data_IF_885902917002
#
_entry.id   IF_885902917002
#
_cell.length_a   1.000
_cell.length_b   1.000
_cell.length_c   1.000
_cell.angle_alpha   90.00
_cell.angle_beta   90.00
_cell.angle_gamma   90.00
#
_symmetry.space_group_name_H-M   'P 1'
#
loop_
_entity.id
_entity.type
_entity.pdbx_description
1 polymer ?
#
# COMPACT_ATOMS: atom_id res chain seq x y z
N UNK A 1 45.34 43.55 -2.01
CA UNK A 1 45.53 41.95 -2.63
C UNK A 1 44.00 41.08 -1.91
N UNK A 2 43.70 40.75 -2.95
CA UNK A 2 42.37 40.04 -2.47
C UNK A 2 42.05 38.69 -1.44
N UNK A 3 41.06 38.86 -0.97
CA UNK A 3 40.43 37.71 -0.58
C UNK A 3 40.05 36.35 -0.99
N UNK A 4 39.78 34.70 0.18
CA UNK A 4 38.88 33.84 -0.13
C UNK A 4 39.03 34.01 0.98
N UNK A 5 37.65 33.95 1.99
CA UNK A 5 36.85 33.14 3.54
C UNK A 5 36.19 32.01 3.02
N UNK A 6 36.29 30.66 3.04
CA UNK A 6 35.82 29.88 2.76
C UNK A 6 34.73 29.03 3.79
N UNK A 7 33.53 29.59 4.44
CA UNK A 7 32.52 29.23 4.99
C UNK A 7 32.16 27.56 4.67
N UNK A 8 32.63 27.16 5.03
CA UNK A 8 32.00 25.78 5.24
C UNK A 8 30.73 25.32 5.76
N UNK A 9 29.73 25.34 5.03
CA UNK A 9 28.01 25.28 5.32
C UNK A 9 27.89 23.86 5.55
N UNK A 10 27.52 23.77 6.98
CA UNK A 10 26.91 22.45 7.67
C UNK A 10 25.37 21.73 6.30
N UNK A 11 25.81 20.60 6.18
CA UNK A 11 25.20 19.52 5.24
C UNK A 11 23.76 19.71 6.53
N UNK A 12 22.91 20.54 6.87
CA UNK A 12 21.57 19.86 7.17
C UNK A 12 20.77 18.82 6.70
N UNK A 13 20.47 17.94 7.12
CA UNK A 13 19.42 16.93 6.03
C UNK A 13 19.49 15.12 7.09
N UNK A 14 18.70 15.52 8.20
CA UNK A 14 18.17 14.07 8.59
C UNK A 14 17.28 13.48 7.39
N UNK A 15 17.49 12.17 7.12
CA UNK A 15 16.44 11.59 6.02
C UNK A 15 15.32 11.07 6.87
N UNK A 16 14.52 11.48 5.98
CA UNK A 16 12.71 11.30 6.31
C UNK A 16 12.69 9.99 6.26
N UNK A 17 12.62 8.70 6.79
CA UNK A 17 11.78 7.49 6.57
C UNK A 17 12.65 6.75 5.27
N UNK A 18 13.31 5.68 5.05
CA UNK A 18 12.95 4.65 4.66
C UNK A 18 14.41 3.91 3.76
N UNK A 19 15.43 4.61 3.93
CA UNK A 19 16.53 4.42 3.12
C UNK A 19 17.01 3.22 4.00
N UNK A 20 17.27 1.98 3.49
CA UNK A 20 18.66 1.58 4.27
C UNK A 20 19.72 2.06 3.34
N UNK A 21 20.68 3.00 4.10
CA UNK A 21 21.49 3.55 3.22
C UNK A 21 22.09 2.83 3.17
N UNK A 22 22.99 3.17 1.93
CA UNK A 22 24.07 2.44 0.85
C UNK A 22 25.49 2.36 1.88
N UNK A 23 25.95 1.35 2.55
CA UNK A 23 27.36 1.52 2.84
C UNK A 23 28.18 2.08 1.66
N UNK A 24 28.79 3.71 1.78
CA UNK A 24 29.00 4.26 0.82
C UNK A 24 30.91 3.55 0.87
N UNK A 25 31.99 3.00 0.23
CA UNK A 25 32.56 2.25 -0.20
C UNK A 25 33.53 2.39 1.10
N UNK A 26 33.19 1.41 2.53
CA UNK A 26 34.01 1.62 3.60
C UNK A 26 34.12 -0.34 4.24
N UNK A 27 34.96 -0.63 3.72
CA UNK A 27 35.81 -1.80 3.88
C UNK A 27 34.53 -2.95 4.09
N UNK A 28 35.58 -3.84 4.05
CA UNK A 28 35.17 -5.71 4.47
C UNK A 28 33.96 -5.56 5.13
N UNK A 29 33.23 -4.60 6.02
CA UNK A 29 32.81 -4.60 7.52
C UNK A 29 31.16 -4.33 6.19
N UNK A 30 31.34 -3.57 5.70
CA UNK A 30 29.92 -3.03 4.97
C UNK A 30 29.15 -4.76 3.74
N UNK A 31 30.10 -4.76 3.24
CA UNK A 31 30.02 -6.21 2.27
C UNK A 31 29.19 -7.31 3.00
N UNK A 32 29.93 -7.55 4.60
CA UNK A 32 29.44 -8.39 4.96
C UNK A 32 27.87 -7.89 5.42
N UNK A 33 27.49 -6.88 6.29
CA UNK A 33 26.15 -6.15 6.19
C UNK A 33 25.16 -6.62 4.71
N UNK A 34 25.64 -6.18 3.91
CA UNK A 34 24.94 -6.41 2.40
C UNK A 34 24.56 -7.95 2.27
N UNK A 35 25.82 -8.95 2.26
CA UNK A 35 25.53 -10.35 2.11
C UNK A 35 25.02 -10.73 3.31
N UNK A 36 24.74 -10.38 4.58
CA UNK A 36 23.48 -11.01 5.52
C UNK A 36 22.09 -10.78 4.90
N UNK A 37 21.95 -9.36 4.16
CA UNK A 37 20.84 -8.71 4.21
C UNK A 37 20.40 -9.60 2.67
N UNK A 38 21.23 -9.86 2.07
CA UNK A 38 20.91 -10.60 0.71
C UNK A 38 20.67 -11.97 1.08
N UNK A 39 21.13 -12.66 2.19
CA UNK A 39 20.75 -13.63 2.34
C UNK A 39 19.22 -13.77 3.09
N UNK A 40 18.70 -12.87 3.73
CA UNK A 40 17.65 -12.91 4.68
C UNK A 40 16.84 -12.55 3.60
N UNK A 41 16.66 -12.09 2.56
CA UNK A 41 15.56 -11.82 1.59
C UNK A 41 15.41 -13.03 0.51
N UNK A 42 16.77 -13.67 0.41
CA UNK A 42 16.75 -14.65 -0.95
C UNK A 42 16.91 -16.49 -0.53
N UNK A 43 17.57 -16.62 0.91
CA UNK A 43 17.75 -17.24 1.57
C UNK A 43 19.52 -17.63 1.32
N UNK A 44 19.72 -18.91 2.16
CA UNK A 44 21.27 -19.28 1.60
C UNK A 44 21.54 -19.28 0.29
N UNK A 45 22.36 -18.69 -0.04
CA UNK A 45 23.20 -19.21 -1.39
C UNK A 45 23.60 -20.25 -2.08
N UNK A 46 22.76 -21.18 -1.35
CA UNK A 46 23.34 -23.08 -1.39
C UNK A 46 22.12 -23.90 -2.32
N UNK A 47 20.89 -23.21 -2.13
CA UNK A 47 19.40 -24.15 -2.46
C UNK A 47 18.75 -22.97 -3.82
N UNK A 48 19.17 -22.09 -4.05
CA UNK A 48 17.94 -20.75 -4.59
C UNK A 48 18.74 -20.14 -6.18
N UNK A 49 18.26 -21.38 -7.23
CA UNK A 49 18.81 -20.68 -8.23
C UNK A 49 18.73 -19.46 -8.47
N UNK A 50 19.87 -19.00 -9.01
CA UNK A 50 20.30 -17.47 -9.41
C UNK A 50 18.87 -16.51 -10.07
N UNK A 51 18.27 -17.01 -11.06
CA UNK A 51 16.98 -16.72 -11.45
C UNK A 51 16.14 -15.89 -10.94
N UNK A 52 15.87 -16.72 -9.52
CA UNK A 52 14.70 -16.40 -8.66
C UNK A 52 15.42 -15.41 -7.94
N UNK A 53 16.60 -15.50 -7.06
CA UNK A 53 17.28 -14.30 -6.62
C UNK A 53 17.20 -13.34 -7.29
N UNK A 54 17.64 -12.85 -8.82
CA UNK A 54 17.46 -12.08 -9.42
C UNK A 54 15.85 -11.37 -9.38
N UNK A 55 15.36 -12.33 -9.87
CA UNK A 55 13.68 -11.99 -10.24
C UNK A 55 13.33 -10.96 -8.69
N UNK A 56 13.92 -11.84 -7.34
CA UNK A 56 13.37 -10.95 -6.23
C UNK A 56 13.49 -9.38 -6.34
N UNK A 57 14.85 -9.37 -5.96
CA UNK A 57 15.66 -7.86 -6.89
C UNK A 57 14.68 -7.28 -7.79
N UNK A 58 14.77 -7.84 -9.06
CA UNK A 58 13.81 -6.87 -10.05
C UNK A 58 12.66 -6.41 -9.18
N UNK A 59 11.81 -7.37 -9.03
CA UNK A 59 10.78 -6.85 -8.41
C UNK A 59 10.94 -5.69 -7.14
N UNK A 60 12.19 -5.80 -6.36
CA UNK A 60 12.38 -4.70 -5.37
C UNK A 60 12.92 -3.14 -5.86
N UNK A 61 13.91 -3.78 -7.00
CA UNK A 61 14.26 -2.35 -7.28
C UNK A 61 13.55 -1.89 -8.24
N UNK A 62 12.49 -2.16 -9.18
CA UNK A 62 11.77 -1.58 -10.33
C UNK A 62 10.03 -1.71 -9.60
N UNK A 63 9.85 -1.84 -8.31
CA UNK A 63 8.30 -1.53 -7.59
C UNK A 63 7.62 -0.41 -7.67
N UNK A 64 7.00 -0.16 -8.05
CA UNK A 64 5.33 -1.37 -8.27
C UNK A 64 5.94 -1.58 -9.76
N UNK A 65 5.85 -2.86 -9.98
CA UNK A 65 5.76 -3.77 -11.73
C UNK A 65 4.34 -3.79 -12.09
N UNK A 66 4.43 -3.54 -13.17
CA UNK A 66 3.01 -4.34 -13.84
C UNK A 66 3.45 -4.71 -15.15
N UNK A 67 2.47 -4.93 -16.29
CA UNK A 67 2.50 -6.16 -17.24
C UNK A 67 1.89 -5.58 -17.66
N UNK A 68 1.97 -4.40 -19.38
CA UNK A 68 1.03 -4.06 -20.11
C UNK A 68 0.56 -4.76 -21.00
N UNK A 69 -0.39 -4.34 -21.66
CA UNK A 69 -1.24 -5.01 -22.64
C UNK A 69 -0.34 -5.51 -24.16
N UNK A 70 0.49 -5.48 -24.37
CA UNK A 70 1.60 -5.59 -25.35
C UNK A 70 2.74 -6.60 -24.37
N UNK A 71 2.55 -7.58 -23.09
CA UNK A 71 3.11 -7.79 -22.49
C UNK A 71 4.70 -7.82 -21.92
N UNK A 72 4.82 -6.03 -22.24
CA UNK A 72 6.16 -5.56 -21.56
C UNK A 72 5.96 -5.73 -20.39
N UNK A 73 7.29 -5.45 -19.30
CA UNK A 73 7.30 -5.07 -18.02
C UNK A 73 7.56 -4.39 -17.78
N UNK A 74 6.98 -3.27 -17.11
CA UNK A 74 7.31 -1.88 -16.98
C UNK A 74 7.41 -1.63 -15.19
N UNK A 75 8.31 -1.10 -14.87
CA UNK A 75 8.26 -1.17 -13.36
C UNK A 75 8.94 1.22 -13.21
N UNK A 76 9.32 0.89 -11.80
CA UNK A 76 9.94 2.90 -11.85
C UNK A 76 11.00 2.53 -11.54
N UNK A 77 12.03 3.39 -12.02
CA UNK A 77 13.58 3.46 -11.57
C UNK A 77 13.59 5.38 -10.96
N UNK A 78 13.56 4.95 -9.50
CA UNK A 78 13.98 6.79 -9.42
C UNK A 78 12.94 7.87 -9.03
N UNK A 79 11.60 7.25 -9.32
CA UNK A 79 10.10 7.19 -9.14
C UNK A 79 10.01 7.77 -11.12
N UNK A 80 10.60 7.56 -11.87
CA UNK A 80 10.71 7.51 -13.53
C UNK A 80 10.07 5.82 -13.82
N UNK A 81 8.88 6.35 -14.78
CA UNK A 81 8.32 4.92 -15.27
C UNK A 81 9.33 4.35 -16.43
N UNK A 82 9.63 3.06 -15.80
CA UNK A 82 11.21 2.31 -16.99
C UNK A 82 10.53 1.22 -17.42
N UNK A 83 10.80 0.99 -18.74
CA UNK A 83 10.68 -0.53 -18.93
C UNK A 83 12.01 -1.57 -18.70
N UNK A 84 10.99 -3.05 -17.89
CA UNK A 84 12.00 -3.24 -17.66
C UNK A 84 12.96 -4.82 -18.06
N UNK A 85 13.73 -4.48 -18.79
CA UNK A 85 14.17 -5.39 -20.15
C UNK A 85 15.86 -5.80 -19.42
N UNK A 86 16.12 -7.32 -20.43
CA UNK A 86 17.56 -7.73 -19.93
C UNK A 86 18.83 -6.72 -20.11
N UNK A 87 18.48 -5.60 -21.01
CA UNK A 87 19.53 -4.89 -20.99
C UNK A 87 19.41 -3.87 -20.15
N UNK A 88 18.07 -2.97 -19.48
CA UNK A 88 17.79 -2.77 -17.96
C UNK A 88 18.44 -2.81 -17.03
N UNK A 89 18.56 -4.61 -16.80
CA UNK A 89 18.82 -5.06 -15.43
C UNK A 89 20.28 -5.28 -16.22
N UNK A 90 20.64 -5.75 -16.86
CA UNK A 90 22.52 -5.88 -17.18
C UNK A 90 23.07 -4.59 -16.92
N UNK A 91 22.19 -3.41 -17.10
CA UNK A 91 22.60 -2.01 -17.21
C UNK A 91 23.18 -1.33 -15.38
N UNK A 92 21.72 -2.04 -14.59
CA UNK A 92 21.64 -1.62 -13.17
C UNK A 92 22.19 -2.81 -12.53
N UNK A 93 22.68 -3.99 -13.03
CA UNK A 93 23.70 -4.95 -12.24
C UNK A 93 25.20 -4.07 -12.41
N UNK A 94 25.42 -4.03 -13.60
CA UNK A 94 27.03 -3.39 -14.03
C UNK A 94 27.22 -1.99 -12.89
N UNK A 95 26.02 -1.22 -12.77
CA UNK A 95 26.09 0.08 -11.87
C UNK A 95 26.06 -0.26 -10.81
N UNK A 96 25.89 -1.77 -10.02
CA UNK A 96 25.79 -1.92 -8.51
C UNK A 96 26.81 -3.00 -8.33
N UNK A 97 27.84 -3.27 -9.47
CA UNK A 97 28.74 -4.47 -9.22
C UNK A 97 28.44 -5.70 -8.77
N UNK A 98 27.44 -5.82 -9.24
CA UNK A 98 26.20 -7.17 -8.48
C UNK A 98 26.92 -8.56 -8.84
N UNK A 99 27.96 -8.54 -10.15
CA UNK A 99 28.44 -9.60 -10.68
C UNK A 99 29.46 -9.77 -9.60
N UNK A 100 30.88 -8.78 -9.45
CA UNK A 100 31.45 -9.02 -8.32
C UNK A 100 31.44 -9.55 -7.16
N UNK A 101 29.91 -9.04 -6.50
CA UNK A 101 29.73 -9.73 -5.53
C UNK A 101 28.88 -10.84 -5.00
N UNK A 102 28.34 -11.42 -5.94
CA UNK A 102 28.18 -12.59 -6.14
C UNK A 102 29.05 -13.39 -6.73
N UNK A 103 30.06 -13.24 -7.10
CA UNK A 103 31.03 -14.14 -7.72
C UNK A 103 30.73 -14.58 -9.09
N UNK A 104 29.70 -14.35 -9.52
CA UNK A 104 29.18 -15.44 -10.76
C UNK A 104 28.62 -14.14 -11.73
N UNK A 105 28.99 -14.03 -13.29
CA UNK A 105 28.14 -13.38 -13.78
C UNK A 105 26.69 -13.72 -14.67
N UNK A 106 25.38 -12.99 -14.34
CA UNK A 106 24.19 -13.63 -14.69
C UNK A 106 24.67 -14.10 -16.51
N UNK A 107 23.85 -14.81 -16.62
CA UNK A 107 23.97 -15.44 -17.97
C UNK A 107 22.53 -14.44 -18.88
N UNK A 108 22.47 -14.68 -20.26
CA UNK A 108 21.35 -13.99 -20.89
C UNK A 108 20.00 -14.75 -20.67
N UNK A 109 20.39 -16.42 -20.14
CA UNK A 109 18.93 -16.87 -19.47
C UNK A 109 19.01 -17.24 -18.32
N UNK A 110 19.67 -16.31 -17.62
CA UNK A 110 19.41 -16.03 -16.13
C UNK A 110 18.82 -14.92 -15.99
N UNK A 111 18.97 -13.73 -16.73
CA UNK A 111 17.96 -12.71 -16.97
C UNK A 111 16.87 -12.86 -17.11
N UNK A 112 16.47 -13.64 -18.53
CA UNK A 112 15.46 -13.79 -19.61
C UNK A 112 14.11 -14.82 -18.04
N UNK A 113 14.78 -15.50 -17.37
CA UNK A 113 14.17 -16.42 -16.67
C UNK A 113 13.96 -15.73 -15.24
N UNK A 114 14.64 -14.61 -14.82
CA UNK A 114 14.24 -13.85 -14.01
C UNK A 114 13.38 -12.88 -14.08
N UNK A 115 13.49 -12.00 -15.08
CA UNK A 115 11.98 -11.38 -15.48
C UNK A 115 10.96 -12.16 -16.16
N UNK A 116 10.90 -13.58 -16.56
CA UNK A 116 9.76 -14.00 -15.94
C UNK A 116 9.08 -14.41 -14.80
N UNK A 117 10.03 -14.86 -13.95
CA UNK A 117 9.28 -14.52 -12.76
C UNK A 117 8.89 -13.22 -11.90
N UNK A 118 9.45 -12.29 -12.23
CA UNK A 118 8.98 -10.97 -11.90
C UNK A 118 7.94 -10.35 -12.21
N UNK A 119 7.56 -10.66 -13.58
CA UNK A 119 6.45 -10.32 -14.64
C UNK A 119 5.00 -11.61 -13.99
N UNK A 120 5.32 -12.89 -13.69
CA UNK A 120 4.75 -13.26 -12.69
C UNK A 120 4.05 -12.92 -11.76
N UNK A 121 5.18 -12.46 -10.51
CA UNK A 121 4.69 -11.81 -9.39
C UNK A 121 3.99 -10.85 -9.46
N UNK A 122 4.41 -9.78 -10.45
CA UNK A 122 3.77 -8.55 -11.10
C UNK A 122 2.30 -8.53 -10.91
N UNK A 123 2.00 -9.99 -12.01
CA UNK A 123 0.54 -10.24 -12.41
C UNK A 123 -0.12 -10.19 -11.00
N UNK A 124 0.16 -11.45 -10.21
CA UNK A 124 -0.32 -11.99 -8.94
C UNK A 124 -0.62 -10.70 -8.03
N UNK A 125 0.46 -9.84 -7.79
CA UNK A 125 -0.09 -8.26 -6.97
C UNK A 125 -0.84 -7.94 -7.89
N UNK A 126 -0.89 -7.57 -9.22
CA UNK A 126 -1.96 -6.60 -9.78
C UNK A 126 -3.14 -7.46 -9.50
N UNK A 127 -3.86 -8.54 -9.82
CA UNK A 127 -4.85 -9.34 -9.79
C UNK A 127 -5.09 -9.30 -7.71
N UNK A 128 -4.55 -9.48 -7.30
CA UNK A 128 -4.15 -9.14 -5.07
C UNK A 128 -4.91 -8.11 -5.02
N UNK A 129 -4.95 -7.04 -5.63
CA UNK A 129 -4.85 -5.36 -5.74
C UNK A 129 -6.27 -5.35 -6.15
N UNK A 130 -6.49 -5.55 -7.70
CA UNK A 130 -7.84 -5.62 -8.19
C UNK A 130 -8.93 -5.89 -7.45
N UNK A 131 -8.98 -7.48 -6.87
CA UNK A 131 -9.60 -8.04 -6.23
C UNK A 131 -9.36 -7.25 -4.62
N UNK A 132 -8.75 -6.74 -4.09
CA UNK A 132 -9.02 -5.83 -2.78
C UNK A 132 -9.82 -4.94 -3.46
N UNK A 133 -9.59 -4.26 -4.26
CA UNK A 133 -10.24 -2.98 -4.62
C UNK A 133 -11.53 -3.42 -4.96
N UNK A 134 -12.13 -4.29 -5.37
CA UNK A 134 -13.42 -4.53 -5.91
C UNK A 134 -13.82 -5.36 -4.50
N UNK A 135 -13.72 -6.23 -3.40
CA UNK A 135 -14.41 -6.01 -2.13
C UNK A 135 -14.65 -4.93 -1.26
N UNK A 136 -13.35 -3.94 -1.65
CA UNK A 136 -13.61 -2.11 -0.80
C UNK A 136 -15.02 -1.62 -1.15
N UNK A 137 -14.61 -2.12 -2.76
CA UNK A 137 -16.03 -1.06 -3.23
C UNK A 137 -17.56 -1.75 -3.40
N UNK A 138 -17.49 -2.99 -3.09
CA UNK A 138 -18.67 -3.88 -2.95
C UNK A 138 -19.17 -3.88 -1.13
N UNK A 139 -17.86 -4.04 -0.52
CA UNK A 139 -18.07 -2.92 1.30
C UNK A 139 -19.10 -1.62 1.37
N UNK A 140 -18.14 -0.89 0.04
CA UNK A 140 -18.99 0.70 0.35
C UNK A 140 -20.29 0.84 -0.36
N UNK A 141 -20.64 -0.11 -1.32
CA UNK A 141 -21.68 -0.36 -1.95
C UNK A 141 -23.02 -0.72 -0.77
N UNK A 142 -22.76 -1.67 0.18
CA UNK A 142 -23.43 -2.19 0.87
C UNK A 142 -23.41 -1.35 2.09
N UNK A 143 -22.54 -0.62 2.76
CA UNK A 143 -22.90 0.33 3.60
C UNK A 143 -24.08 1.32 3.21
N UNK A 144 -24.20 1.67 1.83
CA UNK A 144 -24.51 2.90 1.41
C UNK A 144 -25.88 2.32 1.13
N UNK A 145 -26.53 0.55 1.28
CA UNK A 145 -27.83 0.34 1.41
C UNK A 145 -27.99 0.66 2.43
N UNK A 146 -27.42 0.12 3.50
CA UNK A 146 -27.67 0.20 4.78
C UNK A 146 -28.16 1.47 5.52
N UNK A 147 -27.06 2.39 4.71
CA UNK A 147 -27.52 3.87 5.76
C UNK A 147 -29.13 4.21 4.71
N UNK A 148 -29.19 4.32 3.44
CA UNK A 148 -30.69 4.43 2.95
C UNK A 148 -31.88 3.77 3.46
N UNK A 149 -31.44 2.25 3.78
CA UNK A 149 -32.68 1.85 4.62
C UNK A 149 -33.03 2.27 6.23
N UNK A 150 -31.79 2.62 6.93
CA UNK A 150 -31.89 3.48 8.21
C UNK A 150 -32.30 4.60 8.21
N UNK A 151 -32.02 5.47 6.62
CA UNK A 151 -32.87 6.97 6.78
C UNK A 151 -34.26 6.70 6.48
N UNK A 152 -34.59 6.08 5.60
CA UNK A 152 -36.20 5.18 5.40
C UNK A 152 -37.28 4.85 6.32
N UNK A 153 -36.30 3.50 7.61
CA UNK A 153 -37.10 3.65 8.54
C UNK A 153 -37.16 4.58 9.87
N UNK A 154 -35.72 5.43 9.65
CA UNK A 154 -36.14 6.63 10.23
C UNK A 154 -37.16 8.09 10.08
N UNK A 155 -37.27 8.22 8.67
CA UNK A 155 -38.26 9.14 7.85
C UNK A 155 -39.88 8.51 8.37
N UNK A 156 -39.97 6.77 8.58
CA UNK A 156 -41.50 6.26 8.37
C UNK A 156 -42.01 6.37 9.96
N UNK A 157 -40.37 6.36 10.52
CA UNK A 157 -40.98 6.72 12.00
C UNK A 157 -41.17 7.98 12.69
N UNK A 158 -40.57 9.07 11.67
CA UNK A 158 -40.73 10.58 11.97
C UNK A 158 -42.48 10.51 11.49
N UNK A 159 -43.04 10.21 10.38
CA UNK A 159 -44.48 10.43 10.11
C UNK A 159 -45.30 9.44 10.81
N UNK A 160 -44.75 8.33 11.21
CA UNK A 160 -45.75 7.79 12.47
C UNK A 160 -45.64 8.94 13.51
N UNK A 161 -44.54 9.19 14.39
CA UNK A 161 -44.94 10.38 15.39
C UNK A 161 -45.16 11.29 15.21
N UNK A 162 -45.37 12.30 13.75
CA UNK A 162 -46.39 13.33 13.72
C UNK A 162 -48.09 12.63 13.08
N UNK A 163 -48.06 11.44 12.86
CA UNK A 163 -49.40 11.63 12.68
C UNK A 163 -50.15 11.42 14.45
N UNK A 164 -49.23 10.91 15.46
CA UNK A 164 -49.63 11.01 16.49
C UNK A 164 -49.94 12.15 17.03
N UNK A 165 -49.01 12.43 16.98
CA UNK A 165 -49.09 14.62 17.90
C UNK A 165 -50.35 14.96 17.12
N UNK A 166 -50.78 14.82 15.73
CA UNK A 166 -51.69 15.51 14.62
C UNK A 166 -53.12 14.88 15.46
N UNK A 167 -53.02 14.08 16.04
CA UNK A 167 -54.76 13.15 17.21
C UNK A 167 -54.84 14.40 17.63
N UNK A 168 -56.71 14.89 18.01
CA UNK A 168 -56.82 15.80 18.41
C UNK A 168 -56.77 15.05 20.00
N UNK A 169 -56.10 16.18 21.21
CA UNK A 169 -55.96 15.76 21.99
C UNK A 169 -57.21 15.25 22.46
N UNK A 170 -58.11 14.17 22.91
CA UNK A 170 -59.43 13.79 23.62
C UNK A 170 -59.07 14.59 24.59
N UNK A 171 -59.40 15.65 24.80
CA UNK A 171 -59.54 16.78 26.27
C UNK A 171 -60.39 15.79 27.48
N UNK A 172 -59.75 15.20 28.07
CA UNK A 172 -59.62 14.45 29.38
C UNK A 172 -60.99 14.45 29.90
N UNK A 173 -61.77 13.14 29.42
CA UNK A 173 -63.34 13.13 30.15
C UNK A 173 -63.19 13.61 31.26
N UNK A 174 -64.62 14.84 31.66
CA UNK A 174 -64.89 15.49 32.53
C UNK A 174 -64.28 14.32 34.05
N UNK A 175 -63.83 15.09 34.81
CA UNK A 175 -63.36 14.49 36.31
C UNK A 175 -64.67 13.30 36.65
N UNK A 176 -64.52 12.27 36.62
CA UNK A 176 -65.78 11.84 37.18
C UNK A 176 -66.15 12.10 38.49
N UNK A 177 -67.08 12.29 39.38
CA UNK A 177 -67.67 12.60 40.54
C UNK A 177 -67.01 12.50 41.46
N UNK A 178 -66.25 11.55 41.30
CA UNK A 178 -64.56 11.18 42.56
C UNK A 178 -63.83 11.66 42.43
N UNK A 179 -63.28 12.27 41.54
CA UNK A 179 -62.26 13.11 41.22
C UNK A 179 -62.49 14.61 42.03
N UNK A 180 -63.67 15.18 41.89
CA UNK A 180 -64.03 16.12 42.65
C UNK A 180 -64.17 15.78 44.09
N UNK A 181 -64.79 15.25 44.57
CA UNK A 181 -64.41 14.62 46.15
C UNK A 181 -63.32 14.59 46.83
N UNK A 182 -62.17 14.20 45.91
CA UNK A 182 -60.79 13.93 46.36
C UNK A 182 -59.96 15.41 46.42
N UNK A 183 -60.41 16.44 45.86
CA UNK A 183 -59.69 17.40 45.72
C UNK A 183 -60.66 18.46 46.55
N UNK A 184 -61.53 18.30 47.15
CA UNK A 184 -62.12 19.18 48.17
C UNK A 184 -61.58 18.93 50.11
N UNK A 185 -60.78 17.88 49.99
CA UNK A 185 -60.21 17.19 51.05
C UNK A 185 -58.74 17.29 50.95
N UNK A 186 -57.94 18.14 50.35
CA UNK A 186 -56.86 18.66 50.85
C UNK A 186 -57.37 20.79 51.07
#
# INVERSE_FOLDING_TARGET
MNTFSSTHIRPSGAPAHGTVPRPTPAGPEADERFRRHVQAVAGAASSVPLAATLGSLITRWFAPLHVTEDGALWGREHGQPVPVTPAAVRDLLRRSDLGGQLGTEPSAADLDEALVIAAGRARVEHERTVVAEQHQADRARADLVDDAERAERRAALLRQLAALDDRPQQVPAEPSAGWERLRRRG
#
